data_IF_726612530250
#
_entry.id   IF_726612530250
#
_cell.length_a   1.000
_cell.length_b   1.000
_cell.length_c   1.000
_cell.angle_alpha   90.00
_cell.angle_beta   90.00
_cell.angle_gamma   90.00
#
_symmetry.space_group_name_H-M   'P 1'
#
loop_
_entity.id
_entity.type
_entity.pdbx_description
1 polymer ?
#
# COMPACT_ATOMS: atom_id res chain seq x y z
N UNK A 1 14.12 -1.79 10.39
CA UNK A 1 14.04 -1.55 8.77
C UNK A 1 13.00 -0.49 8.00
N UNK A 2 12.82 0.24 7.14
CA UNK A 2 12.61 1.27 7.06
C UNK A 2 11.21 0.04 5.21
N UNK A 3 9.98 0.12 5.85
CA UNK A 3 8.79 -1.17 4.91
C UNK A 3 8.53 -0.10 4.38
N UNK A 4 8.34 -0.32 3.11
CA UNK A 4 6.95 -0.06 2.19
C UNK A 4 5.77 -0.90 1.92
N UNK A 5 4.87 -0.86 2.28
CA UNK A 5 3.92 -2.11 1.76
C UNK A 5 2.70 -2.16 1.02
N UNK A 6 2.87 -2.77 -0.23
CA UNK A 6 1.79 -2.69 -0.98
C UNK A 6 0.66 -3.89 -1.48
N UNK A 7 -0.42 -3.36 -0.78
CA UNK A 7 -1.32 -4.47 -0.78
C UNK A 7 -2.68 -3.78 -1.02
N UNK A 8 -3.87 -4.66 -1.04
CA UNK A 8 -5.19 -4.00 -1.31
C UNK A 8 -6.23 -4.94 -0.70
N UNK A 9 -6.17 -6.17 -1.18
CA UNK A 9 -7.66 -7.40 -0.80
C UNK A 9 -7.57 -7.60 0.90
N UNK A 10 -8.57 -7.97 1.37
CA UNK A 10 -8.40 -8.30 2.74
C UNK A 10 -7.81 -9.29 2.86
N UNK A 11 -6.84 -10.23 2.21
CA UNK A 11 -5.58 -11.17 2.45
C UNK A 11 -4.40 -10.86 2.81
N UNK A 12 -4.47 -9.59 2.03
CA UNK A 12 -3.08 -8.76 2.43
C UNK A 12 -2.83 -8.24 3.75
N UNK A 13 -4.49 -7.96 4.52
CA UNK A 13 -4.54 -7.50 5.64
C UNK A 13 -3.47 -7.56 7.05
N UNK A 14 -3.48 -9.35 7.27
CA UNK A 14 -2.64 -10.16 8.21
C UNK A 14 -0.93 -9.68 7.72
N UNK A 15 -0.94 -9.83 6.81
CA UNK A 15 0.58 -9.56 6.59
C UNK A 15 1.23 -8.22 7.44
N UNK A 16 0.01 -7.41 6.74
CA UNK A 16 0.29 -5.54 7.32
C UNK A 16 0.58 -5.56 9.02
N UNK A 17 -0.43 -6.06 9.35
CA UNK A 17 -1.01 -6.20 11.11
C UNK A 17 0.34 -6.91 11.57
N UNK A 18 0.98 -8.00 10.90
CA UNK A 18 2.18 -8.99 11.26
C UNK A 18 3.97 -7.89 11.48
N UNK A 19 3.73 -6.93 10.27
CA UNK A 19 4.89 -6.36 10.51
C UNK A 19 4.63 -4.87 11.20
N UNK A 20 3.35 -4.70 11.39
CA UNK A 20 3.35 -3.56 12.80
C UNK A 20 3.61 -4.17 13.58
N UNK A 21 2.71 -4.89 14.32
CA UNK A 21 3.14 -5.90 15.58
C UNK A 21 4.62 -6.27 15.83
N UNK A 22 5.23 -6.47 14.96
CA UNK A 22 6.47 -6.73 15.17
C UNK A 22 7.38 -5.56 15.34
N UNK A 23 7.16 -4.27 15.49
CA UNK A 23 7.62 -3.22 15.66
C UNK A 23 8.52 -2.58 14.64
N UNK A 24 8.64 -3.09 13.07
CA UNK A 24 8.81 -2.55 11.89
C UNK A 24 8.59 -1.01 11.62
N UNK A 25 9.34 -0.44 11.10
CA UNK A 25 8.99 1.04 10.61
C UNK A 25 8.57 0.76 9.37
N UNK A 26 6.99 0.85 9.28
CA UNK A 26 6.37 0.54 7.78
C UNK A 26 6.21 2.22 7.74
N UNK A 27 6.97 2.63 6.77
CA UNK A 27 6.89 4.16 6.41
C UNK A 27 5.50 4.35 5.57
N UNK A 28 4.95 3.30 4.82
CA UNK A 28 4.35 4.16 3.85
C UNK A 28 3.38 3.05 3.65
N UNK A 29 1.75 2.59 3.13
CA UNK A 29 1.11 1.80 2.75
C UNK A 29 0.84 2.09 1.44
N UNK A 30 0.87 1.23 -0.10
CA UNK A 30 0.50 1.13 -1.42
C UNK A 30 -0.39 0.72 -1.43
N UNK A 31 -1.54 1.25 -1.70
CA UNK A 31 -2.82 0.27 -2.09
C UNK A 31 -3.38 1.03 -3.26
N UNK A 32 -4.72 -0.06 -4.27
CA UNK A 32 -5.37 0.68 -5.15
C UNK A 32 -6.13 1.73 -4.91
N UNK A 33 -6.32 2.43 -5.69
CA UNK A 33 -7.46 3.40 -5.35
C UNK A 33 -9.00 3.21 -4.74
N UNK A 34 -9.28 3.93 -4.08
CA UNK A 34 -10.66 3.39 -3.77
C UNK A 34 -11.74 3.06 -4.41
N UNK A 35 -12.34 2.04 -4.50
CA UNK A 35 -13.42 1.89 -5.64
C UNK A 35 -15.04 1.43 -5.34
N UNK A 36 -15.91 1.47 -6.16
CA UNK A 36 -17.39 1.10 -5.79
C UNK A 36 -17.75 -0.30 -5.29
N UNK A 37 -17.78 -0.94 -4.33
CA UNK A 37 -18.29 -2.13 -4.00
C UNK A 37 -19.58 -2.77 -3.52
N UNK A 38 -20.18 -3.46 -3.84
CA UNK A 38 -21.45 -3.92 -3.33
C UNK A 38 -22.55 -3.78 -4.54
N UNK A 39 -23.91 -3.85 -3.67
CA UNK A 39 -24.98 -3.11 -4.45
C UNK A 39 -24.91 -1.76 -4.12
N UNK A 40 -25.14 -1.11 -5.27
CA UNK A 40 -25.30 0.43 -4.94
C UNK A 40 -24.23 0.86 -5.17
N UNK A 41 -22.93 0.37 -5.39
CA UNK A 41 -21.77 1.29 -5.95
C UNK A 41 -20.78 1.95 -5.02
N UNK A 42 -21.38 1.81 -3.79
CA UNK A 42 -20.81 3.00 -2.67
C UNK A 42 -19.25 3.13 -3.03
N UNK A 43 -18.32 3.94 -2.97
CA UNK A 43 -16.85 3.98 -3.12
C UNK A 43 -16.82 3.65 -1.60
N UNK A 44 -15.64 2.83 -1.40
CA UNK A 44 -15.11 2.21 -0.43
C UNK A 44 -13.61 1.68 -0.66
N UNK A 45 -13.55 2.04 0.81
CA UNK A 45 -11.27 2.20 1.03
C UNK A 45 -11.22 0.39 0.96
N UNK A 46 -9.83 0.17 0.31
CA UNK A 46 -9.52 -1.08 0.23
C UNK A 46 -9.57 -1.33 2.00
N UNK A 47 -9.19 -2.38 2.30
CA UNK A 47 -8.89 -3.26 3.71
C UNK A 47 -7.51 -2.77 3.89
N UNK A 48 -6.92 -2.69 3.26
CA UNK A 48 -5.27 -2.46 3.46
C UNK A 48 -4.97 -0.92 3.85
N UNK A 49 -5.89 -0.11 3.27
CA UNK A 49 -5.81 1.61 3.48
C UNK A 49 -6.99 1.34 5.04
N UNK A 50 -7.69 0.67 4.81
CA UNK A 50 -8.49 1.29 6.30
C UNK A 50 -7.26 0.93 7.66
N UNK A 51 -6.85 -0.52 7.51
CA UNK A 51 -5.87 -0.49 8.33
C UNK A 51 -4.72 -0.07 8.51
N UNK A 52 -4.17 0.58 7.73
CA UNK A 52 -3.02 1.61 7.46
C UNK A 52 -3.32 3.17 8.48
N UNK A 53 -4.67 3.23 8.29
CA UNK A 53 -4.94 4.71 8.56
C UNK A 53 -5.51 4.79 10.15
N UNK A 54 -5.83 3.14 10.51
CA UNK A 54 -5.98 3.23 11.89
C UNK A 54 -4.76 3.35 12.77
N UNK A 55 -3.77 2.68 11.93
CA UNK A 55 -2.25 3.06 12.59
C UNK A 55 -1.77 3.85 12.22
N UNK A 56 -2.37 5.50 11.86
CA UNK A 56 -1.81 6.56 11.15
C UNK A 56 -0.27 6.18 10.34
N UNK A 57 -0.43 5.33 9.83
CA UNK A 57 0.75 5.10 8.68
C UNK A 57 0.13 5.73 7.07
N UNK A 58 0.96 6.64 6.61
CA UNK A 58 0.58 7.36 5.53
C UNK A 58 0.04 6.44 4.37
N UNK A 59 -0.43 6.68 3.45
CA UNK A 59 -1.24 5.83 2.86
C UNK A 59 -0.96 6.71 1.02
N UNK A 60 -0.38 5.81 0.23
CA UNK A 60 -0.51 6.27 -1.25
C UNK A 60 -1.14 5.04 -2.46
N UNK A 61 -1.65 6.05 -3.08
CA UNK A 61 -3.39 5.37 -4.16
C UNK A 61 -2.86 5.93 -5.36
N UNK A 62 -1.98 5.42 -6.28
CA UNK A 62 -1.34 5.61 -7.31
C UNK A 62 -2.20 5.75 -8.50
N UNK A 63 -2.85 6.23 -9.07
CA UNK A 63 -3.93 5.84 -10.32
C UNK A 63 -3.23 4.82 -11.35
N UNK A 64 -1.51 5.31 -11.81
CA UNK A 64 -0.29 4.92 -12.41
C UNK A 64 0.68 4.09 -11.84
N UNK A 65 1.03 2.62 -11.25
CA UNK A 65 2.47 2.64 -10.83
C UNK A 65 3.59 3.45 -11.88
N UNK A 66 3.41 3.57 -13.18
CA UNK A 66 4.68 4.07 -13.81
C UNK A 66 4.24 5.89 -13.67
N UNK A 67 4.05 6.19 -12.80
CA UNK A 67 3.62 7.74 -13.12
C UNK A 67 5.00 8.31 -12.64
N UNK A 68 5.83 8.76 -13.35
CA UNK A 68 7.43 9.31 -12.57
C UNK A 68 7.53 9.86 -11.03
N UNK A 69 5.80 10.52 -10.95
CA UNK A 69 6.19 11.42 -9.34
C UNK A 69 5.75 10.40 -8.37
N UNK A 70 4.72 9.51 -8.52
CA UNK A 70 4.81 8.36 -7.52
C UNK A 70 6.06 7.46 -7.26
N UNK A 71 6.90 7.28 -8.70
CA UNK A 71 8.37 6.74 -8.37
C UNK A 71 9.30 7.31 -7.49
N UNK A 72 9.00 8.62 -7.76
CA UNK A 72 10.06 9.81 -7.40
C UNK A 72 9.82 9.78 -5.86
N UNK A 73 8.48 9.80 -5.38
CA UNK A 73 7.67 9.67 -3.88
C UNK A 73 8.30 7.92 -2.95
N UNK A 74 8.63 7.11 -3.62
CA UNK A 74 8.60 5.91 -3.17
C UNK A 74 10.06 5.78 -3.02
N UNK A 75 11.00 6.32 -4.01
CA UNK A 75 12.37 6.69 -4.24
C UNK A 75 12.88 7.50 -2.87
N UNK A 76 12.41 8.32 -2.60
CA UNK A 76 12.44 9.72 -1.29
C UNK A 76 12.34 8.85 -0.46
N UNK A 77 11.34 8.06 0.00
CA UNK A 77 10.87 6.95 1.25
C UNK A 77 12.30 6.56 1.71
N UNK A 78 13.31 6.00 0.92
CA UNK A 78 14.18 5.57 0.88
C UNK A 78 13.93 4.31 2.08
N UNK A 79 12.95 3.11 1.30
CA UNK A 79 13.18 1.71 1.90
C UNK A 79 14.22 1.02 2.26
N UNK A 80 14.07 0.16 3.22
CA UNK A 80 15.36 -0.74 2.72
C UNK A 80 14.41 -2.45 2.45
N UNK A 81 13.22 -2.09 2.31
CA UNK A 81 12.59 -3.40 1.53
C UNK A 81 11.16 -2.93 1.32
N UNK A 82 10.70 -3.42 0.12
CA UNK A 82 9.27 -3.22 -0.28
C UNK A 82 8.61 -4.94 0.10
N UNK A 83 7.52 -4.90 0.65
CA UNK A 83 6.73 -5.99 0.94
C UNK A 83 5.15 -5.99 0.01
N UNK A 84 5.10 -6.70 -0.70
CA UNK A 84 4.03 -6.74 -1.67
C UNK A 84 3.02 -7.98 -1.59
N UNK A 85 1.84 -7.49 -1.09
CA UNK A 85 0.95 -8.86 -1.06
C UNK A 85 -0.61 -8.47 -1.53
N UNK A 86 -0.89 -9.05 -2.82
CA UNK A 86 -1.70 -9.21 -3.27
C UNK A 86 -2.38 -7.86 -4.11
N UNK A 87 -1.35 -7.12 -4.26
CA UNK A 87 -1.34 -5.49 -4.94
C UNK A 87 -2.18 -5.49 -6.42
N UNK A 88 -2.15 -5.93 -6.93
CA UNK A 88 -2.68 -6.48 -8.38
C UNK A 88 -2.42 -5.76 -9.27
N UNK A 89 -1.20 -4.96 -9.56
CA UNK A 89 -0.45 -3.81 -10.71
C UNK A 89 0.77 -4.79 -10.64
N UNK A 90 1.29 -4.64 -11.89
CA UNK A 90 2.21 -5.13 -12.46
C UNK A 90 3.84 -4.12 -11.91
N UNK A 91 4.57 -4.34 -11.12
CA UNK A 91 5.54 -3.65 -10.62
C UNK A 91 6.59 -2.70 -11.81
N UNK A 92 7.01 -1.66 -12.61
CA UNK A 92 8.14 -1.67 -12.86
C UNK A 92 9.50 -1.78 -12.12
N UNK A 93 10.07 -2.25 -13.08
CA UNK A 93 12.02 -2.33 -12.73
C UNK A 93 12.14 -1.03 -12.19
N UNK A 94 11.62 0.36 -12.37
CA UNK A 94 12.01 1.87 -11.76
C UNK A 94 11.49 1.50 -10.27
N UNK A 95 10.34 0.26 -9.78
CA UNK A 95 10.31 0.29 -8.34
C UNK A 95 10.90 -0.86 -7.44
N UNK A 96 11.84 -2.01 -8.33
CA UNK A 96 12.25 -3.04 -7.86
C UNK A 96 13.63 -2.44 -7.58
#
# INVERSE_FOLDING_TARGET
>A
MKIVFMGTPEFAVPSLKALIVAGNKVVSVVTQPDKPKGRGKVLTPPPVKELALQHNIPVLQPEKIRDETFINVIKGLCPDIIVVIAYGKILPKAIL
#
